data_IF_710107778705
#
_entry.id   IF_710107778705
#
_cell.length_a   1.000
_cell.length_b   1.000
_cell.length_c   1.000
_cell.angle_alpha   90.00
_cell.angle_beta   90.00
_cell.angle_gamma   90.00
#
_symmetry.space_group_name_H-M   'P 1'
#
loop_
_entity.id
_entity.type
_entity.pdbx_description
1 polymer ?
#
# COMPACT_ATOMS: atom_id res chain seq x y z
N UNK A 1 63.47 -1.17 31.48
CA UNK A 1 63.38 -1.31 30.33
C UNK A 1 62.22 -2.33 30.05
N UNK A 2 62.05 -3.69 30.40
CA UNK A 2 61.55 -5.05 30.35
C UNK A 2 59.57 -4.39 31.08
N UNK A 3 59.76 -3.98 31.62
CA UNK A 3 58.22 -3.47 31.87
C UNK A 3 57.48 -2.21 30.75
N UNK A 4 58.50 -1.66 30.21
CA UNK A 4 57.75 -1.06 29.24
C UNK A 4 57.34 -1.72 27.60
N UNK A 5 57.92 -2.65 27.56
CA UNK A 5 57.66 -3.64 26.15
C UNK A 5 56.57 -4.45 26.40
N UNK A 6 55.97 -4.69 28.06
CA UNK A 6 55.01 -5.30 28.09
C UNK A 6 53.33 -4.68 27.87
N UNK A 7 53.80 -3.08 28.08
CA UNK A 7 52.79 -2.34 27.96
C UNK A 7 52.37 -1.69 26.82
N UNK A 8 53.24 -1.79 26.01
CA UNK A 8 52.59 -1.42 24.57
C UNK A 8 52.75 -3.19 23.57
N UNK A 9 52.85 -4.49 24.30
CA UNK A 9 52.54 -5.44 24.02
C UNK A 9 50.91 -5.32 24.08
N UNK A 10 50.39 -4.78 25.20
CA UNK A 10 48.74 -4.83 25.89
C UNK A 10 48.06 -3.57 25.28
N UNK A 11 48.91 -2.57 24.50
CA UNK A 11 48.43 -1.39 23.31
C UNK A 11 48.10 -2.10 21.69
N UNK A 12 48.63 -2.92 21.85
CA UNK A 12 48.40 -3.53 20.23
C UNK A 12 47.97 -4.67 20.40
N UNK A 13 47.64 -5.38 21.09
CA UNK A 13 46.39 -6.28 20.92
C UNK A 13 45.43 -6.35 21.26
N UNK A 14 44.92 -4.93 21.32
CA UNK A 14 43.50 -4.45 21.39
C UNK A 14 43.38 -3.39 19.92
N UNK A 15 44.64 -3.03 19.01
CA UNK A 15 44.17 -3.10 17.24
C UNK A 15 43.79 -4.29 16.91
N UNK A 16 44.39 -5.24 16.85
CA UNK A 16 44.14 -6.17 16.29
C UNK A 16 42.98 -7.08 16.15
N UNK A 17 42.20 -6.99 17.58
CA UNK A 17 40.85 -7.45 17.55
C UNK A 17 39.86 -6.48 16.94
N UNK A 18 39.92 -5.24 16.39
CA UNK A 18 38.69 -4.52 15.72
C UNK A 18 39.06 -4.66 14.48
N UNK A 19 40.37 -4.68 13.51
CA UNK A 19 40.39 -4.86 11.84
C UNK A 19 40.09 -6.68 12.05
N UNK A 20 39.82 -7.54 12.60
CA UNK A 20 39.92 -8.83 11.72
C UNK A 20 38.42 -9.30 12.34
N UNK A 21 37.47 -8.51 12.46
CA UNK A 21 35.76 -8.72 13.06
C UNK A 21 35.82 -8.01 11.29
N UNK A 22 35.71 -6.63 10.84
CA UNK A 22 35.19 -6.54 9.20
C UNK A 22 35.44 -7.11 8.41
N UNK A 23 36.49 -8.24 8.54
CA UNK A 23 37.18 -9.12 7.58
C UNK A 23 36.20 -10.85 7.73
N UNK A 24 36.06 -10.78 8.95
CA UNK A 24 35.27 -11.91 9.03
C UNK A 24 33.25 -12.06 8.39
N UNK A 25 33.26 -10.99 8.81
CA UNK A 25 31.59 -9.96 8.39
C UNK A 25 32.26 -10.63 6.80
N UNK A 26 33.00 -9.69 5.97
CA UNK A 26 32.96 -9.66 4.33
C UNK A 26 33.30 -11.06 4.21
N UNK A 27 33.79 -12.09 4.60
CA UNK A 27 34.00 -13.56 4.30
C UNK A 27 32.93 -14.02 4.45
N UNK A 28 31.49 -13.73 5.71
CA UNK A 28 30.95 -14.18 5.13
C UNK A 28 29.39 -13.43 4.16
N UNK A 29 29.88 -12.47 3.64
CA UNK A 29 29.14 -11.74 2.65
C UNK A 29 29.32 -12.66 1.02
N UNK A 30 31.26 -12.98 1.20
CA UNK A 30 31.49 -13.37 0.40
C UNK A 30 31.25 -14.99 0.11
N UNK A 31 31.11 -15.48 1.08
CA UNK A 31 31.07 -16.86 1.18
C UNK A 31 29.65 -16.96 0.58
N UNK A 32 28.61 -16.67 0.58
CA UNK A 32 27.10 -16.89 0.54
C UNK A 32 26.53 -15.79 -0.97
N UNK A 33 27.40 -15.37 -1.07
CA UNK A 33 26.92 -13.88 -2.73
C UNK A 33 26.08 -14.76 -3.44
N UNK A 34 26.70 -15.84 -3.88
CA UNK A 34 26.44 -17.00 -5.64
C UNK A 34 25.86 -17.86 -4.88
N UNK A 35 25.00 -18.18 -3.39
CA UNK A 35 24.40 -19.30 -2.62
C UNK A 35 22.58 -19.23 -3.73
N UNK A 36 22.44 -20.28 -4.28
CA UNK A 36 21.08 -20.01 -4.50
C UNK A 36 19.72 -20.06 -3.68
N UNK A 37 19.07 -19.07 -3.71
CA UNK A 37 18.19 -18.69 -2.85
C UNK A 37 18.75 -17.88 -1.82
N UNK A 38 19.78 -17.18 -1.60
CA UNK A 38 20.34 -16.09 -1.18
C UNK A 38 20.42 -14.60 -2.19
N UNK A 39 19.92 -13.75 -1.96
CA UNK A 39 19.94 -12.46 -2.16
C UNK A 39 20.96 -11.55 -1.70
N UNK A 40 21.83 -11.39 -2.73
CA UNK A 40 23.15 -10.23 -2.22
C UNK A 40 23.20 -9.17 -2.70
N UNK A 41 23.25 -7.68 -2.47
CA UNK A 41 23.54 -6.47 -2.93
C UNK A 41 24.63 -5.60 -2.39
N UNK A 42 25.50 -5.53 -2.84
CA UNK A 42 26.63 -4.76 -2.73
C UNK A 42 27.02 -3.60 -3.08
N UNK A 43 26.73 -2.68 -2.64
CA UNK A 43 27.34 -1.15 -3.41
C UNK A 43 28.33 -0.39 -2.63
N UNK A 44 29.47 -0.54 -3.48
CA UNK A 44 30.48 0.75 -3.11
C UNK A 44 30.80 2.02 -3.31
N UNK A 45 31.67 2.76 -2.21
CA UNK A 45 32.34 3.69 -2.09
C UNK A 45 31.57 4.51 -3.50
N UNK A 46 32.51 4.15 -4.75
CA UNK A 46 32.05 5.36 -5.83
C UNK A 46 30.58 5.74 -5.96
N UNK A 47 30.14 4.90 -5.69
CA UNK A 47 28.32 4.60 -5.83
C UNK A 47 27.68 5.58 -4.96
N UNK A 48 27.79 5.69 -4.01
CA UNK A 48 27.72 7.06 -3.02
C UNK A 48 28.59 8.06 -3.31
N UNK A 49 29.82 8.25 -3.85
CA UNK A 49 29.73 9.19 -4.50
C UNK A 49 29.56 10.25 -5.90
N UNK A 50 28.85 8.96 -6.15
CA UNK A 50 28.33 9.61 -7.14
C UNK A 50 26.54 9.85 -7.13
N UNK A 51 25.87 9.02 -6.29
CA UNK A 51 24.46 9.70 -5.14
C UNK A 51 25.11 11.39 -4.84
N UNK A 52 25.92 11.59 -4.25
CA UNK A 52 26.16 12.89 -3.50
C UNK A 52 26.77 14.21 -4.46
N UNK A 53 27.22 13.38 -5.89
CA UNK A 53 27.61 14.61 -6.61
C UNK A 53 26.21 15.01 -7.77
N UNK A 54 25.22 14.25 -7.65
CA UNK A 54 23.82 14.26 -8.74
C UNK A 54 23.18 15.70 -7.77
N UNK A 55 23.33 16.31 -8.88
CA UNK A 55 22.51 18.18 -8.63
C UNK A 55 21.19 18.08 -8.47
N UNK A 56 20.69 16.82 -7.71
CA UNK A 56 18.61 16.87 -7.43
C UNK A 56 18.09 18.09 -6.57
N UNK A 57 17.41 18.85 -7.52
CA UNK A 57 16.76 20.05 -6.78
C UNK A 57 15.13 19.28 -5.83
N UNK A 58 15.85 19.05 -4.69
CA UNK A 58 15.29 17.95 -3.53
C UNK A 58 15.80 18.25 -2.15
N UNK A 59 15.17 19.65 -1.59
CA UNK A 59 15.33 19.90 0.00
C UNK A 59 15.40 18.20 1.36
N UNK A 60 14.98 17.90 0.93
CA UNK A 60 15.40 15.96 1.18
C UNK A 60 16.74 15.51 1.24
N UNK A 61 17.39 15.48 -0.11
CA UNK A 61 18.11 14.97 -0.74
C UNK A 61 19.47 16.14 -0.64
N UNK A 62 19.55 17.18 0.09
CA UNK A 62 20.69 17.88 0.81
C UNK A 62 20.59 17.60 1.97
N UNK A 63 19.94 17.58 2.66
CA UNK A 63 19.64 16.64 4.12
C UNK A 63 20.87 15.49 4.78
N UNK A 64 20.72 14.79 3.69
CA UNK A 64 21.44 13.41 3.01
C UNK A 64 22.89 13.64 2.72
N UNK A 65 23.20 14.24 1.77
CA UNK A 65 24.25 14.33 1.17
C UNK A 65 25.23 14.33 2.00
N UNK A 66 25.14 14.98 3.04
CA UNK A 66 26.32 14.86 4.21
C UNK A 66 27.10 13.69 4.30
N UNK A 67 26.01 12.77 4.49
CA UNK A 67 25.72 11.19 4.78
C UNK A 67 26.30 10.54 4.04
N UNK A 68 25.88 10.53 2.74
CA UNK A 68 26.18 9.70 1.63
C UNK A 68 27.60 9.39 1.76
N UNK A 69 28.27 11.50 1.70
CA UNK A 69 30.22 11.06 1.41
C UNK A 69 30.30 9.81 2.67
N UNK A 70 29.89 10.21 3.82
CA UNK A 70 30.68 8.77 4.56
C UNK A 70 30.43 7.61 4.87
N UNK A 71 28.91 7.29 3.61
CA UNK A 71 29.36 5.99 3.27
C UNK A 71 30.18 5.32 2.36
N UNK A 72 31.45 4.09 3.15
CA UNK A 72 31.87 2.98 2.18
C UNK A 72 31.35 2.09 1.77
N UNK A 73 30.16 1.94 2.15
CA UNK A 73 29.66 0.87 1.41
C UNK A 73 28.53 0.25 1.88
N UNK A 74 27.67 -0.38 1.23
CA UNK A 74 26.41 -1.04 1.35
C UNK A 74 26.36 -2.17 1.00
N UNK A 75 26.44 -3.84 2.36
CA UNK A 75 25.80 -4.96 1.61
C UNK A 75 24.59 -5.39 2.36
N UNK A 76 23.69 -6.30 1.84
CA UNK A 76 22.46 -6.61 2.31
C UNK A 76 22.56 -8.12 1.81
N UNK A 77 22.22 -8.91 2.50
CA UNK A 77 22.34 -10.47 2.06
C UNK A 77 21.28 -10.88 2.78
N UNK A 78 19.93 -11.72 2.34
CA UNK A 78 18.83 -12.39 2.71
C UNK A 78 18.94 -13.42 2.15
N UNK A 79 18.98 -14.47 3.12
CA UNK A 79 18.76 -16.00 2.69
C UNK A 79 17.35 -16.06 3.22
N UNK A 80 16.53 -16.97 1.97
CA UNK A 80 15.30 -17.51 1.85
C UNK A 80 14.90 -18.43 3.19
N UNK A 81 13.63 -18.49 3.32
CA UNK A 81 12.90 -19.40 3.73
C UNK A 81 13.00 -20.57 3.20
N UNK A 82 13.84 -22.39 3.18
CA UNK A 82 13.52 -23.38 2.36
C UNK A 82 12.13 -23.75 2.35
N UNK A 83 11.78 -23.90 1.31
CA UNK A 83 10.33 -24.73 0.60
C UNK A 83 10.42 -25.77 1.64
N UNK A 84 11.14 -26.40 1.16
CA UNK A 84 11.35 -27.83 1.83
C UNK A 84 12.44 -28.06 2.37
N UNK A 85 12.52 -28.35 4.13
CA UNK A 85 13.59 -28.58 4.42
C UNK A 85 14.31 -29.68 4.26
N UNK A 86 13.71 -31.00 3.71
CA UNK A 86 14.32 -32.07 3.38
C UNK A 86 14.90 -32.27 2.16
N UNK A 87 15.11 -31.20 1.06
CA UNK A 87 15.49 -31.48 -0.10
C UNK A 87 16.87 -30.67 0.20
N UNK A 88 18.02 -31.34 -0.51
CA UNK A 88 19.45 -30.88 -1.08
C UNK A 88 19.58 -29.02 -0.74
N UNK A 89 18.74 -28.65 -1.62
CA UNK A 89 18.50 -26.79 -1.67
C UNK A 89 18.16 -26.41 0.21
N UNK A 90 17.23 -27.37 0.69
CA UNK A 90 16.54 -26.94 2.13
C UNK A 90 17.69 -26.82 3.27
N UNK A 91 18.44 -28.03 3.49
CA UNK A 91 19.46 -28.20 3.75
C UNK A 91 20.56 -27.56 4.09
N UNK A 92 20.95 -26.35 2.63
CA UNK A 92 21.68 -26.00 2.34
C UNK A 92 21.48 -24.56 3.02
N UNK A 93 20.12 -24.46 2.78
CA UNK A 93 19.64 -22.72 3.47
C UNK A 93 19.55 -22.78 5.14
N UNK A 94 19.14 -23.85 5.26
CA UNK A 94 18.91 -24.44 7.14
C UNK A 94 20.39 -23.82 7.75
N UNK A 95 21.65 -24.48 6.69
CA UNK A 95 22.82 -24.74 7.36
C UNK A 95 23.57 -23.12 7.17
N UNK A 96 22.89 -22.26 6.58
CA UNK A 96 23.00 -20.78 5.87
C UNK A 96 22.77 -20.27 7.01
N UNK A 97 21.49 -20.19 7.40
CA UNK A 97 20.48 -19.33 8.28
C UNK A 97 21.41 -19.28 9.63
N UNK A 98 21.67 -20.93 10.31
CA UNK A 98 22.58 -21.48 11.58
C UNK A 98 24.38 -20.55 11.03
N UNK A 99 24.70 -20.85 10.36
CA UNK A 99 25.91 -20.19 10.24
C UNK A 99 25.63 -18.64 10.33
N UNK A 100 25.26 -17.73 9.80
CA UNK A 100 24.83 -16.59 10.29
C UNK A 100 24.42 -16.23 11.28
N UNK A 101 23.63 -16.51 12.30
CA UNK A 101 23.06 -16.27 13.43
C UNK A 101 24.66 -16.80 14.45
N UNK A 102 25.49 -17.85 13.74
CA UNK A 102 26.69 -18.21 14.84
C UNK A 102 27.78 -17.18 14.48
N UNK A 103 27.80 -16.52 13.45
CA UNK A 103 28.99 -15.81 12.87
C UNK A 103 28.48 -14.25 13.89
N UNK A 104 27.47 -14.15 13.92
CA UNK A 104 27.11 -12.70 14.55
C UNK A 104 27.05 -13.01 16.14
N UNK A 105 26.81 -14.03 16.46
CA UNK A 105 27.13 -14.26 18.13
C UNK A 105 29.11 -13.87 18.12
N UNK A 106 29.22 -14.73 17.21
CA UNK A 106 31.31 -14.68 17.51
C UNK A 106 31.47 -13.13 16.91
N UNK A 107 31.03 -12.39 16.57
CA UNK A 107 31.36 -11.03 16.46
C UNK A 107 31.51 -10.14 17.82
N UNK A 108 32.47 -9.38 18.15
CA UNK A 108 32.34 -9.00 19.20
C UNK A 108 31.64 -7.50 18.90
N UNK A 109 30.33 -7.40 18.53
CA UNK A 109 29.81 -5.80 18.23
C UNK A 109 28.92 -5.85 19.01
N UNK A 110 29.07 -4.63 19.32
CA UNK A 110 27.68 -3.53 20.53
C UNK A 110 27.11 -3.54 19.96
N UNK A 111 25.86 -4.57 20.83
CA UNK A 111 24.56 -4.53 20.96
C UNK A 111 23.84 -3.01 21.09
N UNK A 112 23.49 -2.05 20.06
CA UNK A 112 23.03 -0.99 20.56
C UNK A 112 21.72 -1.25 20.75
N UNK A 113 20.93 -2.07 19.89
CA UNK A 113 19.35 -2.04 19.92
C UNK A 113 18.87 -3.19 19.66
N UNK A 114 18.13 -4.21 20.65
CA UNK A 114 17.28 -5.58 20.44
C UNK A 114 15.92 -5.19 20.56
N UNK A 115 15.17 -5.75 19.57
CA UNK A 115 14.07 -5.68 19.44
C UNK A 115 13.15 -7.10 19.01
N UNK A 116 12.22 -7.38 19.34
CA UNK A 116 11.75 -8.45 19.56
C UNK A 116 10.26 -8.52 19.26
N UNK A 117 9.64 -8.42 17.97
CA UNK A 117 8.13 -9.07 16.87
C UNK A 117 7.85 -9.78 16.03
N UNK A 118 6.78 -10.43 17.01
CA UNK A 118 5.94 -11.47 16.49
C UNK A 118 6.60 -12.56 15.77
N UNK A 119 7.91 -13.21 16.69
CA UNK A 119 8.77 -13.81 16.77
C UNK A 119 9.98 -13.91 16.02
N UNK A 120 10.09 -12.55 15.45
CA UNK A 120 11.21 -12.03 14.18
C UNK A 120 12.26 -11.25 15.51
N UNK A 121 13.94 -11.35 15.50
CA UNK A 121 14.80 -10.92 16.44
C UNK A 121 15.38 -10.06 15.99
N UNK A 122 14.90 -8.54 15.87
CA UNK A 122 16.01 -7.89 14.98
C UNK A 122 17.10 -7.12 16.24
N UNK A 123 17.99 -6.94 15.47
CA UNK A 123 18.88 -6.83 16.56
C UNK A 123 20.28 -5.42 15.37
N UNK A 124 20.34 -4.39 16.07
CA UNK A 124 21.02 -3.12 15.93
C UNK A 124 22.79 -3.45 16.73
N UNK A 125 23.53 -3.52 15.75
CA UNK A 125 24.95 -3.69 15.76
C UNK A 125 26.07 -2.66 15.71
N UNK A 126 26.92 -2.51 16.48
CA UNK A 126 28.23 -1.32 15.97
C UNK A 126 29.17 -2.25 16.19
N UNK A 127 30.44 -2.21 15.09
CA UNK A 127 31.89 -2.48 15.37
C UNK A 127 32.64 -1.94 16.49
N UNK A 128 31.96 -0.78 16.85
CA UNK A 128 32.69 0.25 17.89
C UNK A 128 32.06 1.27 18.11
N UNK A 129 31.23 1.53 19.23
CA UNK A 129 30.63 2.56 20.25
C UNK A 129 31.17 3.53 20.94
N UNK A 130 32.20 4.50 20.50
CA UNK A 130 33.31 5.62 21.07
C UNK A 130 32.93 6.77 21.08
N UNK A 131 32.03 7.81 22.21
CA UNK A 131 32.35 9.35 22.14
C UNK A 131 30.86 9.52 20.91
N UNK A 132 30.33 8.64 20.86
CA UNK A 132 29.05 9.26 19.92
C UNK A 132 29.04 8.54 18.57
N UNK A 133 30.46 8.13 17.98
CA UNK A 133 30.40 7.60 16.79
C UNK A 133 30.33 5.93 16.50
N UNK A 134 29.61 5.66 15.96
CA UNK A 134 29.36 4.11 15.63
C UNK A 134 29.98 3.99 14.41
N UNK A 135 31.06 2.89 14.67
CA UNK A 135 31.21 2.49 12.97
C UNK A 135 31.45 1.17 12.84
N UNK A 136 30.49 0.96 11.36
CA UNK A 136 29.98 -0.06 10.60
C UNK A 136 28.95 -0.61 11.63
N UNK A 137 27.39 0.04 10.90
CA UNK A 137 26.32 -0.18 11.74
C UNK A 137 25.51 -1.56 10.89
N UNK A 138 25.53 -2.60 11.56
CA UNK A 138 25.00 -4.19 11.57
C UNK A 138 23.78 -4.27 11.59
N UNK A 139 22.30 -4.62 10.51
CA UNK A 139 21.11 -4.18 11.14
C UNK A 139 21.30 -5.93 10.92
N UNK A 140 20.69 -6.97 11.41
CA UNK A 140 20.37 -8.21 11.91
C UNK A 140 18.97 -8.49 11.83
N UNK A 141 18.00 -9.31 11.08
CA UNK A 141 17.17 -9.90 11.31
C UNK A 141 16.19 -11.38 11.18
N UNK A 142 16.63 -11.60 12.32
CA UNK A 142 16.43 -13.32 11.96
C UNK A 142 14.60 -13.67 12.12
N UNK A 143 14.00 -14.09 11.42
CA UNK A 143 12.18 -14.19 11.09
C UNK A 143 11.62 -15.24 12.27
N UNK A 144 12.71 -15.98 12.59
CA UNK A 144 12.54 -17.05 13.59
C UNK A 144 11.98 -18.19 12.45
N UNK A 145 11.66 -18.70 11.57
CA UNK A 145 10.98 -19.29 10.45
C UNK A 145 11.94 -19.75 9.50
N UNK A 146 13.12 -19.26 9.55
CA UNK A 146 14.25 -19.91 8.86
C UNK A 146 14.47 -18.80 7.28
N UNK A 147 14.16 -17.53 7.90
CA UNK A 147 14.78 -16.60 7.04
C UNK A 147 15.69 -15.29 7.86
N UNK A 148 16.51 -15.31 7.06
CA UNK A 148 17.70 -14.27 7.91
C UNK A 148 18.02 -13.00 6.93
N UNK A 149 17.69 -11.77 7.36
CA UNK A 149 18.33 -10.49 6.58
C UNK A 149 19.81 -9.98 7.30
N UNK A 150 20.28 -9.67 6.81
CA UNK A 150 21.62 -9.29 7.38
C UNK A 150 21.77 -8.16 6.37
N UNK A 151 21.78 -6.33 6.80
CA UNK A 151 22.02 -5.38 6.00
C UNK A 151 23.33 -4.38 6.82
N UNK A 152 24.53 -4.59 6.36
CA UNK A 152 26.02 -3.75 6.50
C UNK A 152 26.03 -2.56 6.27
N UNK A 153 25.89 -1.22 6.85
CA UNK A 153 26.70 0.05 6.16
C UNK A 153 27.58 0.32 6.83
N UNK A 154 28.46 0.06 5.89
CA UNK A 154 30.01 0.74 5.93
C UNK A 154 30.43 1.76 5.68
N UNK A 155 30.57 2.29 6.95
CA UNK A 155 31.23 3.94 7.47
C UNK A 155 31.00 4.35 8.51
N UNK A 156 31.47 5.69 9.26
CA UNK A 156 31.52 6.12 10.33
C UNK A 156 30.76 7.17 10.68
N UNK A 157 29.25 6.89 11.10
CA UNK A 157 28.32 7.74 11.83
C UNK A 157 28.00 7.78 13.32
N UNK A 158 28.20 9.76 13.14
CA UNK A 158 27.51 9.51 14.37
C UNK A 158 26.23 9.78 15.29
N UNK A 159 26.28 9.62 16.17
CA UNK A 159 24.52 9.79 16.80
C UNK A 159 24.03 11.01 16.19
N UNK A 160 24.31 11.56 16.02
CA UNK A 160 23.42 12.98 14.68
C UNK A 160 23.02 12.98 13.40
N UNK A 161 24.64 11.81 12.81
CA UNK A 161 23.97 11.02 11.66
C UNK A 161 22.93 10.72 11.55
N UNK A 162 23.10 9.79 12.63
CA UNK A 162 21.67 9.03 12.64
C UNK A 162 20.18 9.44 13.10
N UNK A 163 19.97 10.47 13.84
CA UNK A 163 19.40 11.30 14.21
C UNK A 163 18.63 12.44 12.78
N UNK A 164 19.61 12.61 11.86
CA UNK A 164 19.60 13.18 10.51
C UNK A 164 18.76 11.99 9.50
N UNK A 165 19.21 10.75 9.50
CA UNK A 165 18.21 9.81 8.98
C UNK A 165 17.00 9.57 9.71
N UNK A 166 17.02 9.33 11.00
CA UNK A 166 15.79 8.83 11.47
C UNK A 166 14.95 10.60 10.94
N UNK A 167 15.18 11.52 11.56
CA UNK A 167 14.54 12.83 11.64
C UNK A 167 13.92 13.33 9.87
N UNK A 168 15.14 13.05 8.59
CA UNK A 168 14.99 13.57 7.03
C UNK A 168 13.78 12.62 7.03
N UNK A 169 12.77 11.70 8.00
CA UNK A 169 11.19 10.32 8.16
C UNK A 169 10.51 11.12 8.51
N UNK A 170 10.57 12.71 9.50
CA UNK A 170 9.76 12.80 10.24
C UNK A 170 9.44 14.04 10.28
N UNK A 171 8.49 14.94 9.44
CA UNK A 171 7.48 15.88 9.94
C UNK A 171 6.44 15.37 11.56
N UNK A 172 6.81 15.94 12.58
CA UNK A 172 5.76 15.64 13.34
C UNK A 172 4.68 14.63 13.41
N UNK A 173 4.93 13.46 14.31
CA UNK A 173 3.65 12.43 15.20
C UNK A 173 4.81 11.78 15.93
N UNK A 174 3.93 11.91 17.27
CA UNK A 174 4.40 10.77 18.47
C UNK A 174 4.06 9.09 18.04
N UNK A 175 5.28 8.68 18.85
CA UNK A 175 6.12 7.53 18.32
C UNK A 175 5.37 6.18 18.27
N UNK A 176 4.94 5.71 17.62
CA UNK A 176 5.98 3.91 17.79
C UNK A 176 5.88 2.97 16.39
N UNK A 177 7.01 3.26 15.74
CA UNK A 177 7.57 2.89 14.45
C UNK A 177 7.77 1.34 13.73
N UNK A 178 6.53 1.22 12.92
CA UNK A 178 6.38 -0.40 12.07
C UNK A 178 7.60 -0.15 11.55
N UNK A 179 8.38 -0.54 11.63
CA UNK A 179 9.92 -1.30 11.16
C UNK A 179 9.24 -2.55 10.57
N UNK A 180 8.30 -3.14 9.91
CA UNK A 180 8.37 -3.98 9.21
C UNK A 180 8.71 -4.32 7.28
N UNK A 181 9.65 -5.02 7.38
CA UNK A 181 10.17 -5.90 5.96
C UNK A 181 9.57 -4.81 4.58
N UNK A 182 10.77 -4.34 3.83
CA UNK A 182 10.40 -4.15 2.48
C UNK A 182 11.64 -4.99 1.82
N UNK A 183 12.20 -6.18 2.36
CA UNK A 183 12.74 -6.74 1.59
C UNK A 183 12.59 -8.52 1.12
N UNK A 184 11.46 -8.88 1.61
CA UNK A 184 10.75 -9.93 1.22
C UNK A 184 9.77 -10.13 -0.06
N UNK A 185 10.18 -10.34 -1.18
CA UNK A 185 9.14 -10.75 -2.14
C UNK A 185 9.47 -12.10 -2.43
N UNK A 186 8.51 -13.00 -1.48
CA UNK A 186 8.34 -14.02 -1.81
C UNK A 186 7.52 -14.47 -3.42
N UNK A 187 8.62 -15.52 -4.33
CA UNK A 187 8.17 -16.21 -5.73
C UNK A 187 7.92 -16.20 -7.15
N UNK A 188 8.40 -16.77 -7.75
CA UNK A 188 9.24 -16.53 -9.01
C UNK A 188 8.19 -16.58 -10.25
N UNK A 189 7.27 -15.96 -10.60
CA UNK A 189 6.81 -16.13 -11.67
C UNK A 189 6.41 -14.75 -12.76
N UNK A 190 7.75 -14.45 -13.56
CA UNK A 190 7.53 -14.14 -14.64
C UNK A 190 6.92 -12.96 -15.57
N UNK A 191 6.59 -12.00 -14.44
CA UNK A 191 5.96 -10.93 -14.75
C UNK A 191 6.32 -9.45 -14.24
N UNK A 192 7.46 -9.29 -14.41
CA UNK A 192 8.07 -8.07 -13.22
C UNK A 192 7.55 -6.72 -13.20
N UNK A 193 8.11 -6.09 -12.15
CA UNK A 193 8.05 -4.81 -12.01
C UNK A 193 6.56 -4.07 -11.37
N UNK A 194 6.71 -4.15 -10.15
CA UNK A 194 5.62 -3.49 -9.10
C UNK A 194 6.41 -2.18 -8.63
N UNK A 195 6.52 -0.83 -8.92
CA UNK A 195 7.20 0.05 -7.93
C UNK A 195 6.34 0.77 -6.75
N UNK A 196 7.20 0.33 -5.63
CA UNK A 196 6.93 0.96 -4.31
C UNK A 196 5.98 2.34 -4.27
N UNK A 197 5.66 2.74 -4.03
CA UNK A 197 5.49 4.38 -3.62
C UNK A 197 5.25 4.93 -2.30
N UNK A 198 6.09 5.73 -1.98
CA UNK A 198 6.06 6.58 -0.54
C UNK A 198 5.01 7.35 -1.08
N UNK A 199 3.65 7.56 -0.11
CA UNK A 199 2.53 8.40 0.13
C UNK A 199 2.29 9.11 1.33
N UNK A 200 1.88 10.15 1.55
CA UNK A 200 1.45 10.22 2.99
C UNK A 200 0.02 9.38 3.27
N UNK A 201 -0.83 9.86 4.40
CA UNK A 201 -2.00 8.97 4.92
C UNK A 201 -3.07 9.18 3.94
N UNK A 202 -4.04 9.01 3.88
CA UNK A 202 -5.35 9.20 3.14
C UNK A 202 -6.64 8.63 3.73
N UNK A 203 -7.56 9.10 3.38
CA UNK A 203 -8.93 8.43 3.86
C UNK A 203 -10.01 8.55 2.62
N UNK A 204 -9.33 9.09 1.12
CA UNK A 204 -9.88 9.29 0.17
C UNK A 204 -9.03 8.54 -0.89
N UNK A 205 -9.79 8.20 -1.60
CA UNK A 205 -9.27 7.66 -3.33
C UNK A 205 -9.72 8.59 -4.54
N UNK A 206 -9.24 9.70 -5.64
CA UNK A 206 -9.41 9.71 -6.70
C UNK A 206 -8.66 9.12 -7.79
N UNK A 207 -9.19 7.84 -9.09
CA UNK A 207 -8.43 6.90 -9.49
C UNK A 207 -9.18 7.70 -10.82
N UNK A 208 -8.29 8.01 -11.95
CA UNK A 208 -8.79 7.86 -13.08
C UNK A 208 -7.64 7.67 -14.05
N UNK A 209 -8.54 7.88 -15.31
CA UNK A 209 -7.71 7.90 -17.01
C UNK A 209 -6.95 6.33 -17.03
N UNK A 210 -8.09 5.51 -17.01
CA UNK A 210 -8.03 3.82 -17.57
C UNK A 210 -7.50 3.17 -16.00
N UNK A 211 -6.67 3.20 -14.70
CA UNK A 211 -6.09 2.56 -14.37
C UNK A 211 -6.92 2.02 -13.45
N UNK A 212 -6.59 0.59 -13.76
CA UNK A 212 -7.65 -0.64 -12.46
C UNK A 212 -6.71 -0.18 -11.14
N UNK A 213 -7.53 0.34 -9.89
CA UNK A 213 -7.21 0.05 -8.73
C UNK A 213 -7.63 -0.62 -8.11
N UNK A 214 -7.29 -1.37 -6.99
CA UNK A 214 -7.15 -2.24 -6.16
C UNK A 214 -6.96 -2.15 -4.90
N UNK A 215 -8.11 -1.80 -3.96
CA UNK A 215 -7.96 -1.68 -2.58
C UNK A 215 -8.13 -2.53 -1.51
N UNK A 216 -7.42 -2.59 -0.32
CA UNK A 216 -7.73 -3.15 0.58
C UNK A 216 -7.34 -2.46 1.74
N UNK A 217 -8.86 -3.00 2.57
CA UNK A 217 -8.55 -1.90 3.88
C UNK A 217 -7.37 -2.80 5.05
N UNK A 218 -6.28 -1.79 5.61
CA UNK A 218 -5.69 -2.35 5.96
C UNK A 218 -4.63 -1.48 6.72
N UNK A 219 -3.79 -1.94 7.36
CA UNK A 219 -2.55 -1.30 7.69
C UNK A 219 -1.23 -1.76 7.78
N UNK A 220 -0.37 -1.28 7.32
CA UNK A 220 -0.17 0.06 7.22
C UNK A 220 -0.74 0.56 5.83
N UNK A 221 -0.71 1.55 5.89
CA UNK A 221 -0.64 2.53 4.37
C UNK A 221 0.13 2.30 3.58
N UNK A 222 -0.23 2.13 1.80
CA UNK A 222 1.03 1.41 0.99
C UNK A 222 0.13 1.31 -0.31
N UNK A 223 1.50 1.69 -1.41
CA UNK A 223 0.73 1.99 -2.52
C UNK A 223 1.89 0.99 -3.41
N UNK A 224 1.56 0.46 -4.40
CA UNK A 224 2.25 0.07 -5.11
C UNK A 224 1.33 -0.11 -6.57
N UNK A 225 2.44 0.34 -7.24
CA UNK A 225 2.01 0.94 -8.84
C UNK A 225 2.55 -0.52 -9.75
N UNK A 226 2.10 -1.21 -10.72
CA UNK A 226 2.50 -2.19 -11.51
C UNK A 226 2.12 -1.81 -13.19
N UNK A 227 3.09 -1.56 -13.83
CA UNK A 227 2.62 -1.19 -14.79
C UNK A 227 4.05 -1.82 -15.73
N UNK A 228 3.69 -0.70 -16.89
CA UNK A 228 5.20 -1.23 -18.16
C UNK A 228 6.57 -0.60 -17.54
N UNK A 229 7.67 -1.05 -17.26
CA UNK A 229 8.56 -0.08 -16.49
C UNK A 229 8.90 0.61 -17.13
N UNK A 230 9.25 1.00 -18.34
CA UNK A 230 9.16 2.28 -19.01
C UNK A 230 8.34 3.45 -18.56
N UNK A 231 7.48 3.21 -18.50
CA UNK A 231 5.92 3.71 -18.17
C UNK A 231 5.58 3.97 -16.74
N UNK A 232 6.43 3.63 -15.77
CA UNK A 232 5.93 3.88 -14.10
C UNK A 232 5.81 5.45 -13.93
N UNK A 233 6.73 6.59 -14.81
CA UNK A 233 6.80 7.53 -14.29
C UNK A 233 5.74 8.35 -14.83
N UNK A 234 4.71 7.93 -15.76
CA UNK A 234 3.44 8.53 -16.28
C UNK A 234 2.40 8.09 -15.23
N UNK A 235 2.39 7.10 -14.04
CA UNK A 235 1.23 7.12 -13.13
C UNK A 235 1.88 7.78 -12.06
N UNK A 236 0.95 8.87 -11.94
CA UNK A 236 1.02 9.79 -10.38
C UNK A 236 -0.01 9.27 -9.35
N UNK A 237 0.83 9.31 -8.94
CA UNK A 237 0.22 8.77 -7.17
C UNK A 237 0.85 10.23 -6.05
N UNK A 238 -0.34 10.24 -5.36
CA UNK A 238 -0.08 11.78 -4.63
C UNK A 238 -0.96 11.87 -3.70
N UNK A 239 -0.94 12.66 -2.54
CA UNK A 239 -2.00 12.39 -1.84
C UNK A 239 -2.09 14.24 -1.34
N UNK A 240 -2.80 14.48 -1.70
CA UNK A 240 -3.58 16.14 -1.62
C UNK A 240 -4.73 16.30 -0.90
N UNK A 241 -5.04 17.04 0.59
CA UNK A 241 -6.20 16.72 0.74
C UNK A 241 -6.72 15.62 1.83
N UNK A 242 -6.00 14.93 2.33
CA UNK A 242 -6.28 13.55 2.45
C UNK A 242 -6.58 12.22 1.20
N UNK A 243 -6.28 12.73 -0.11
CA UNK A 243 -7.05 12.22 -0.82
C UNK A 243 -5.90 11.80 -1.89
N UNK A 244 -5.64 10.28 -2.25
CA UNK A 244 -4.84 10.03 -3.26
C UNK A 244 -5.83 9.76 -4.30
N UNK A 245 -4.60 10.88 -5.13
CA UNK A 245 -4.94 10.63 -6.54
C UNK A 245 -4.13 9.58 -7.26
N UNK A 246 -4.52 8.98 -8.44
CA UNK A 246 -3.90 7.96 -9.13
C UNK A 246 -4.54 8.01 -10.67
N UNK A 247 -3.45 8.96 -11.16
CA UNK A 247 -4.07 9.03 -12.48
C UNK A 247 -2.55 8.77 -13.90
N UNK A 248 -2.85 8.58 -15.05
CA UNK A 248 -2.32 8.63 -15.83
C UNK A 248 -1.89 10.07 -16.53
N UNK A 249 -0.53 10.52 -16.47
CA UNK A 249 0.10 11.66 -16.88
C UNK A 249 0.62 11.88 -18.22
N UNK A 250 0.13 12.34 -19.07
CA UNK A 250 1.33 11.97 -20.46
C UNK A 250 2.34 12.45 -21.13
N UNK A 251 2.71 13.50 -19.74
CA UNK A 251 3.47 14.84 -19.95
C UNK A 251 4.03 14.97 -21.36
N UNK A 252 2.25 15.66 -22.34
CA UNK A 252 3.18 15.36 -23.20
C UNK A 252 3.18 14.82 -24.72
N UNK A 253 3.49 13.33 -24.25
CA UNK A 253 3.58 12.04 -25.07
C UNK A 253 2.57 11.82 -25.88
N UNK A 254 2.18 12.41 -27.06
CA UNK A 254 1.31 10.71 -28.22
C UNK A 254 1.10 9.85 -28.20
N UNK A 255 -0.19 9.27 -28.46
CA UNK A 255 -0.20 7.73 -28.05
C UNK A 255 0.29 7.28 -27.09
N UNK A 256 0.84 7.59 -25.84
CA UNK A 256 1.11 6.43 -24.73
C UNK A 256 0.26 5.81 -24.36
N UNK A 257 0.81 4.28 -24.40
CA UNK A 257 -0.22 2.91 -24.32
C UNK A 257 0.30 2.32 -23.39
N UNK A 258 -0.21 1.63 -22.67
CA UNK A 258 -0.19 0.78 -21.60
C UNK A 258 -0.46 -0.66 -22.12
N UNK A 259 -0.11 -1.61 -21.67
CA UNK A 259 -0.32 -3.48 -21.82
C UNK A 259 -1.07 -3.46 -20.66
N UNK A 260 -0.74 -2.93 -19.34
CA UNK A 260 -1.62 -3.29 -18.30
C UNK A 260 -0.90 -1.62 -17.10
N UNK A 261 -2.02 -1.55 -16.23
CA UNK A 261 -1.73 -0.73 -15.28
C UNK A 261 -2.87 -0.46 -14.25
N UNK A 262 -2.03 -1.41 -13.06
CA UNK A 262 -2.79 -1.81 -12.17
C UNK A 262 -2.13 -1.03 -10.96
N UNK A 263 -2.71 -0.75 -9.80
CA UNK A 263 -2.53 0.09 -8.64
C UNK A 263 -2.92 -0.70 -7.33
N UNK A 264 -2.11 -1.63 -6.40
CA UNK A 264 -2.63 -1.85 -5.29
C UNK A 264 -2.41 -1.09 -3.83
N UNK A 265 -3.59 -0.37 -3.29
CA UNK A 265 -3.21 0.16 -2.41
C UNK A 265 -3.77 -0.42 -0.96
N UNK A 266 -3.61 -0.03 0.02
CA UNK A 266 -4.23 -0.03 1.50
C UNK A 266 -3.59 0.99 2.32
N UNK A 267 -4.88 1.37 2.77
CA UNK A 267 -4.74 2.54 3.61
C UNK A 267 -5.87 1.65 4.84
N UNK A 268 -6.04 2.02 6.91
CA UNK A 268 -6.88 1.57 7.54
C UNK A 268 -8.18 2.60 6.87
N UNK A 269 -8.57 3.35 6.06
CA UNK A 269 -9.44 4.52 6.76
C UNK A 269 -9.56 4.32 5.13
N UNK A 270 -11.14 4.48 4.80
CA UNK A 270 -11.74 4.58 3.48
C UNK A 270 -12.90 5.19 3.22
N UNK A 271 -13.22 6.65 3.23
CA UNK A 271 -14.92 7.44 3.63
C UNK A 271 -14.85 7.83 2.83
N UNK A 272 -14.17 8.20 1.12
CA UNK A 272 -14.15 8.92 -0.20
C UNK A 272 -13.58 8.05 -1.53
N UNK A 273 -14.15 7.36 -2.08
CA UNK A 273 -13.96 6.74 -3.54
C UNK A 273 -14.46 7.76 -4.49
N UNK A 274 -13.66 8.14 -5.04
CA UNK A 274 -13.85 8.62 -6.70
C UNK A 274 -13.22 7.96 -7.91
N UNK A 275 -13.93 7.34 -8.84
CA UNK A 275 -13.44 6.79 -9.80
C UNK A 275 -13.88 7.41 -11.46
N UNK A 276 -12.64 7.63 -12.32
CA UNK A 276 -13.35 8.70 -13.26
C UNK A 276 -12.62 8.19 -14.50
N UNK A 277 -13.00 8.29 -15.83
CA UNK A 277 -12.21 8.37 -16.98
C UNK A 277 -11.91 7.08 -17.37
N UNK A 278 -12.62 6.03 -17.56
CA UNK A 278 -12.50 4.22 -17.59
C UNK A 278 -11.87 3.96 -16.37
N UNK A 279 -11.39 4.44 -15.58
CA UNK A 279 -10.90 3.97 -14.17
C UNK A 279 -11.54 2.71 -13.89
N UNK A 280 -11.24 1.62 -12.71
CA UNK A 280 -11.88 0.72 -12.18
C UNK A 280 -11.41 0.91 -10.92
N UNK A 281 -11.83 0.98 -9.99
CA UNK A 281 -11.61 0.61 -8.69
C UNK A 281 -12.46 -0.52 -7.93
N UNK A 282 -11.94 -1.17 -7.59
CA UNK A 282 -12.07 -2.54 -6.66
C UNK A 282 -11.76 -2.50 -4.90
N UNK A 283 -12.55 -3.29 -4.36
CA UNK A 283 -12.04 -3.76 -2.93
C UNK A 283 -12.12 -4.90 -2.68
N UNK A 284 -10.61 -5.24 -2.09
CA UNK A 284 -10.28 -6.93 -1.69
C UNK A 284 -11.87 -7.52 -0.72
N UNK A 285 -11.74 -6.73 0.26
CA UNK A 285 -12.14 -6.80 1.25
C UNK A 285 -13.31 -6.11 1.88
N UNK A 286 -14.63 -6.02 3.00
CA UNK A 286 -15.40 -4.97 3.33
C UNK A 286 -14.91 -4.53 3.59
N UNK A 287 -15.03 -2.63 3.46
CA UNK A 287 -14.81 -1.35 3.54
C UNK A 287 -15.73 -0.94 4.96
N UNK A 288 -14.97 -1.01 5.99
CA UNK A 288 -15.83 -0.67 7.13
C UNK A 288 -15.73 1.08 7.35
N UNK A 289 -16.72 2.23 7.53
CA UNK A 289 -16.71 3.33 8.07
C UNK A 289 -17.90 3.60 8.57
N UNK A 290 -17.89 5.01 9.28
CA UNK A 290 -19.37 5.69 9.77
C UNK A 290 -19.84 6.29 8.48
N UNK A 291 -19.14 7.24 7.57
CA UNK A 291 -19.74 7.51 6.08
C UNK A 291 -19.13 7.20 5.35
N UNK A 292 -19.45 6.48 3.90
CA UNK A 292 -19.05 7.04 2.91
C UNK A 292 -19.48 7.42 1.49
N UNK A 293 -18.88 8.25 0.52
CA UNK A 293 -19.37 8.46 -0.25
C UNK A 293 -18.70 7.73 -1.43
N UNK A 294 -19.30 8.03 -2.51
CA UNK A 294 -19.04 6.89 -3.80
C UNK A 294 -19.22 7.56 -4.88
N UNK A 295 -18.58 8.35 -5.82
CA UNK A 295 -18.67 9.19 -7.24
C UNK A 295 -17.96 8.16 -8.24
N UNK A 296 -18.90 7.77 -9.50
CA UNK A 296 -18.59 6.95 -10.11
C UNK A 296 -18.78 8.30 -11.59
N UNK A 297 -18.18 8.29 -12.65
CA UNK A 297 -18.36 9.40 -13.95
C UNK A 297 -17.55 8.40 -15.25
N UNK A 298 -17.63 9.25 -16.16
CA UNK A 298 -17.24 8.63 -17.45
C UNK A 298 -17.13 7.05 -17.71
N UNK A 299 -17.85 6.43 -17.90
CA UNK A 299 -17.44 4.86 -18.05
C UNK A 299 -16.25 4.31 -17.33
N UNK A 300 -16.07 4.82 -16.18
CA UNK A 300 -16.03 3.87 -14.63
C UNK A 300 -16.18 3.31 -14.09
N UNK A 301 -15.77 2.52 -13.35
CA UNK A 301 -15.97 1.02 -12.63
C UNK A 301 -16.26 1.23 -11.30
N UNK A 302 -17.27 0.54 -10.39
CA UNK A 302 -16.67 0.77 -8.72
C UNK A 302 -17.47 -0.73 -8.93
N UNK A 303 -16.28 -1.54 -7.93
CA UNK A 303 -16.78 -2.70 -6.98
C UNK A 303 -16.35 -3.20 -5.46
N UNK A 304 -17.27 -3.22 -5.00
CA UNK A 304 -16.88 -4.19 -3.60
C UNK A 304 -18.28 -4.26 -2.63
N UNK A 305 -18.03 -4.11 -1.30
CA UNK A 305 -18.30 -4.63 -0.02
C UNK A 305 -18.07 -3.44 0.75
N UNK A 306 -19.61 -2.78 1.10
CA UNK A 306 -19.02 -1.84 1.70
C UNK A 306 -19.86 -1.72 3.50
N UNK A 307 -20.06 -1.92 4.76
CA UNK A 307 -20.20 -1.95 5.55
C UNK A 307 -20.08 -0.60 6.28
N UNK A 308 -21.26 0.12 6.45
CA UNK A 308 -21.17 1.29 6.90
C UNK A 308 -21.85 2.01 7.96
N UNK A 309 -21.76 2.30 9.37
CA UNK A 309 -22.81 2.30 10.45
C UNK A 309 -23.77 3.44 9.82
N UNK A 310 -23.19 4.66 9.23
CA UNK A 310 -24.53 5.74 9.62
C UNK A 310 -24.84 5.80 7.61
N UNK A 311 -24.20 6.72 6.98
CA UNK A 311 -24.66 7.19 5.83
C UNK A 311 -23.40 6.79 4.55
N UNK A 312 -24.17 6.02 3.51
CA UNK A 312 -23.49 5.94 1.99
C UNK A 312 -24.50 6.76 1.77
N UNK A 313 -23.27 7.65 0.41
CA UNK A 313 -23.54 8.21 -0.79
C UNK A 313 -23.26 7.83 -1.42
N UNK A 314 -23.86 7.44 -2.71
CA UNK A 314 -23.28 6.98 -4.10
C UNK A 314 -23.67 8.20 -5.14
N UNK A 315 -23.09 8.48 -6.17
CA UNK A 315 -23.58 8.84 -7.36
C UNK A 315 -22.72 8.28 -8.52
N UNK A 316 -23.77 8.23 -9.34
CA UNK A 316 -23.08 7.44 -10.76
C UNK A 316 -23.51 8.01 -12.19
N UNK A 317 -22.58 8.92 -13.00
CA UNK A 317 -23.05 9.63 -14.22
C UNK A 317 -22.08 8.61 -15.40
N UNK A 318 -22.63 9.77 -16.74
CA UNK A 318 -22.32 9.41 -18.00
C UNK A 318 -21.18 7.79 -17.96
N UNK A 319 -22.06 7.00 -18.33
CA UNK A 319 -22.06 5.64 -18.48
C UNK A 319 -21.56 4.44 -17.21
N UNK A 320 -20.95 5.31 -16.18
CA UNK A 320 -20.45 5.08 -15.65
C UNK A 320 -20.56 3.32 -14.74
N UNK A 321 -20.48 2.48 -14.29
CA UNK A 321 -20.68 1.07 -13.90
C UNK A 321 -20.70 1.37 -11.99
N UNK A 322 -21.55 0.78 -11.20
CA UNK A 322 -21.57 0.64 -9.76
C UNK A 322 -22.01 -0.42 -9.66
N UNK A 323 -20.80 -2.17 -8.94
CA UNK A 323 -21.39 -3.32 -8.41
C UNK A 323 -21.30 -3.41 -7.19
N UNK A 324 -22.08 -2.93 -6.27
CA UNK A 324 -21.68 -3.11 -4.48
C UNK A 324 -22.59 -3.57 -3.64
N UNK A 325 -22.18 -4.41 -2.56
CA UNK A 325 -23.03 -5.13 -1.53
C UNK A 325 -22.85 -3.94 -0.34
N UNK A 326 -24.08 -3.57 -0.24
CA UNK A 326 -23.78 -2.55 0.90
C UNK A 326 -24.81 -2.76 2.25
N UNK A 327 -24.09 -2.65 3.25
CA UNK A 327 -25.31 -2.40 5.11
C UNK A 327 -24.89 -1.38 5.01
N UNK A 328 -25.94 -0.34 5.53
CA UNK A 328 -25.95 1.00 6.12
C UNK A 328 -27.32 1.22 7.04
N UNK A 329 -27.24 2.16 7.57
CA UNK A 329 -28.40 3.20 8.33
C UNK A 329 -29.16 3.92 7.29
N UNK A 330 -28.47 4.69 6.79
CA UNK A 330 -29.11 5.40 5.31
C UNK A 330 -28.31 5.28 4.44
N UNK A 331 -28.66 5.37 3.22
CA UNK A 331 -28.53 4.89 1.69
C UNK A 331 -29.11 6.01 1.31
N UNK A 332 -28.42 7.01 0.17
CA UNK A 332 -28.31 7.60 -0.53
C UNK A 332 -27.69 7.66 -2.36
N UNK A 333 -28.50 7.09 -3.38
CA UNK A 333 -28.20 6.88 -4.65
C UNK A 333 -28.68 8.44 -5.94
N UNK A 334 -27.89 8.94 -6.41
CA UNK A 334 -28.06 9.57 -7.64
C UNK A 334 -27.42 8.79 -8.80
N UNK A 335 -28.23 8.42 -10.30
CA UNK A 335 -27.82 7.86 -10.78
C UNK A 335 -28.28 8.86 -12.36
N UNK A 336 -27.42 9.39 -13.05
CA UNK A 336 -27.92 9.75 -14.57
C UNK A 336 -27.05 9.41 -15.69
N UNK A 337 -27.54 10.23 -16.69
CA UNK A 337 -26.53 9.62 -18.05
C UNK A 337 -26.20 8.41 -18.39
N UNK A 338 -27.26 7.34 -18.21
CA UNK A 338 -26.86 6.30 -19.00
C UNK A 338 -26.02 5.32 -17.80
N UNK A 339 -25.81 5.56 -16.77
CA UNK A 339 -25.16 4.98 -15.99
C UNK A 339 -26.06 3.33 -15.57
N UNK A 340 -24.94 2.59 -14.85
CA UNK A 340 -25.75 1.45 -14.84
C UNK A 340 -25.35 0.78 -13.44
N UNK A 341 -25.91 0.64 -12.44
CA UNK A 341 -25.84 0.51 -10.98
C UNK A 341 -26.33 -0.59 -10.73
N UNK A 342 -25.77 -1.28 -9.47
CA UNK A 342 -26.30 -2.83 -9.10
C UNK A 342 -25.64 -2.71 -7.35
N UNK A 343 -26.93 -2.61 -6.49
CA UNK A 343 -26.68 -2.95 -5.44
C UNK A 343 -27.58 -3.91 -4.76
N UNK A 344 -26.85 -5.08 -3.42
CA UNK A 344 -27.36 -5.61 -2.90
C UNK A 344 -26.83 -5.53 -1.35
N UNK A 345 -27.33 -6.22 -0.29
CA UNK A 345 -27.07 -5.93 1.12
C UNK A 345 -28.25 -5.57 1.62
N UNK A 346 -28.28 -4.21 2.45
CA UNK A 346 -29.49 -3.73 3.61
C UNK A 346 -29.28 -2.32 4.04
N UNK A 347 -30.50 -1.46 3.70
CA UNK A 347 -30.61 -0.66 4.85
C UNK A 347 -31.67 -0.24 5.30
N UNK A 348 -31.77 0.67 6.26
CA UNK A 348 -32.96 0.87 7.23
C UNK A 348 -33.65 1.88 6.28
N UNK A 349 -33.07 2.71 5.66
CA UNK A 349 -33.86 3.95 4.71
C UNK A 349 -33.02 4.08 3.73
N UNK A 350 -33.18 4.35 2.07
CA UNK A 350 -33.15 4.83 1.50
C UNK A 350 -33.26 5.79 0.73
N UNK A 351 -32.89 6.69 0.31
CA UNK A 351 -33.02 7.75 -1.24
C UNK A 351 -32.61 7.50 -2.86
N UNK A 352 -33.06 7.24 -3.85
CA UNK A 352 -32.75 6.89 -4.73
C UNK A 352 -33.43 8.18 -5.77
N UNK A 353 -32.70 8.77 -6.30
CA UNK A 353 -32.74 9.97 -7.47
C UNK A 353 -32.15 9.10 -8.88
N UNK A 354 -32.99 9.20 -10.03
CA UNK A 354 -32.25 8.57 -11.20
C UNK A 354 -33.16 9.09 -12.42
N UNK A 355 -32.03 9.88 -13.18
CA UNK A 355 -32.99 10.05 -14.61
C UNK A 355 -31.90 10.33 -15.71
N UNK A 356 -32.37 10.33 -17.10
CA UNK A 356 -31.53 10.38 -18.16
C UNK A 356 -31.03 9.05 -18.17
N UNK A 357 -32.03 8.34 -18.68
CA UNK A 357 -31.57 6.78 -19.15
C UNK A 357 -31.00 5.88 -18.44
N UNK A 358 -30.53 6.43 -17.00
CA UNK A 358 -29.77 5.37 -16.23
C UNK A 358 -30.55 4.48 -15.50
N UNK A 359 -29.59 3.29 -15.11
CA UNK A 359 -30.61 1.85 -15.08
C UNK A 359 -30.11 1.54 -13.67
N UNK A 360 -30.37 1.60 -12.55
CA UNK A 360 -30.49 0.70 -11.22
C UNK A 360 -31.12 -0.51 -10.71
N UNK A 361 -30.14 -1.50 -10.42
CA UNK A 361 -30.68 -2.68 -9.91
C UNK A 361 -30.39 -3.00 -8.37
N UNK A 362 -31.56 -2.61 -7.82
CA UNK A 362 -31.45 -2.56 -5.99
C UNK A 362 -32.42 -3.54 -5.66
N UNK A 363 -32.68 -4.82 -6.76
CA UNK A 363 -33.75 -6.27 -6.63
C UNK A 363 -33.42 -7.04 -5.00
N UNK A 364 -31.94 -6.54 -4.61
CA UNK A 364 -31.20 -7.64 -3.93
C UNK A 364 -30.95 -6.71 -2.43
N UNK A 365 -31.25 -5.90 -2.64
CA UNK A 365 -30.86 -4.61 -1.40
C UNK A 365 -32.23 -4.55 -0.86
N UNK A 366 -32.18 -5.03 0.59
CA UNK A 366 -33.73 -4.72 1.26
C UNK A 366 -33.48 -3.42 1.95
N UNK A 367 -34.57 -3.13 1.72
CA UNK A 367 -34.31 -1.41 2.49
C UNK A 367 -35.90 -1.36 3.19
N UNK A 368 -36.12 -0.49 4.06
CA UNK A 368 -37.53 -0.28 5.00
C UNK A 368 -38.22 0.45 4.85
N UNK A 369 -37.60 1.58 4.74
CA UNK A 369 -38.59 2.81 3.84
C UNK A 369 -37.38 2.97 2.97
N UNK A 370 -38.15 3.87 1.77
CA UNK A 370 -37.53 3.99 0.58
C UNK A 370 -38.33 5.41 -0.06
N UNK A 371 -37.20 6.41 -0.39
CA UNK A 371 -38.10 7.40 -1.41
C UNK A 371 -37.50 7.31 -2.80
N UNK A 372 -38.30 7.66 -3.73
CA UNK A 372 -37.52 7.17 -4.82
C UNK A 372 -38.22 7.74 -5.98
N UNK A 373 -37.48 8.43 -6.55
CA UNK A 373 -37.62 9.13 -7.88
C UNK A 373 -36.52 8.54 -9.18
N UNK A 374 -37.96 8.34 -10.38
CA UNK A 374 -37.54 8.24 -11.70
C UNK A 374 -37.74 8.99 -12.78
N UNK A 375 -36.83 9.67 -13.65
CA UNK A 375 -37.35 10.51 -14.46
C UNK A 375 -36.54 10.54 -15.68
N UNK A 376 -37.14 10.71 -16.89
CA UNK A 376 -36.26 11.27 -18.24
C UNK A 376 -35.93 9.44 -18.94
N UNK A 377 -36.71 8.75 -18.83
CA UNK A 377 -36.74 7.35 -19.15
C UNK A 377 -35.73 6.46 -18.48
N UNK A 378 -35.26 6.98 -17.42
CA UNK A 378 -34.48 6.01 -15.95
C UNK A 378 -35.53 5.16 -15.54
N UNK A 379 -34.50 3.80 -15.15
CA UNK A 379 -35.37 2.65 -14.68
C UNK A 379 -34.55 2.16 -13.20
N UNK A 380 -35.21 2.39 -12.17
CA UNK A 380 -35.10 1.79 -11.24
C UNK A 380 -35.98 0.22 -10.70
N UNK A 381 -34.75 -0.47 -10.07
CA UNK A 381 -35.63 -1.65 -9.30
C UNK A 381 -35.31 -1.94 -7.82
N UNK A 382 -36.11 -2.00 -7.08
CA UNK A 382 -36.02 -1.65 -5.59
C UNK A 382 -36.55 -3.02 -4.97
N UNK A 383 -36.40 -3.25 -3.75
CA UNK A 383 -36.83 -4.04 -2.51
C UNK A 383 -37.11 -3.35 -1.43
N UNK A 384 -38.69 -3.35 -0.90
CA UNK A 384 -38.80 -2.35 -0.16
C UNK A 384 -39.90 -3.22 0.98
N UNK A 385 -39.77 -3.05 2.51
CA UNK A 385 -40.26 -3.64 3.07
C UNK A 385 -41.45 -3.08 3.94
N UNK A 386 -41.32 -1.58 4.38
CA UNK A 386 -42.16 -1.12 4.96
C UNK A 386 -43.01 0.06 4.57
N UNK A 387 -42.18 1.36 3.92
CA UNK A 387 -43.04 1.92 3.43
C UNK A 387 -41.94 2.53 2.14
N UNK A 388 -42.58 2.46 1.00
CA UNK A 388 -42.05 3.15 -0.57
C UNK A 388 -42.87 4.06 -0.93
N UNK A 389 -42.38 5.64 -1.01
CA UNK A 389 -42.99 6.70 -1.18
C UNK A 389 -42.02 7.21 -2.72
N UNK A 390 -43.00 7.16 -4.12
CA UNK A 390 -42.40 7.44 -5.26
C UNK A 390 -42.72 8.21 -6.23
N UNK A 391 -42.00 8.96 -6.78
CA UNK A 391 -42.04 9.70 -7.87
C UNK A 391 -41.78 9.22 -9.51
N UNK A 392 -42.63 9.21 -10.06
CA UNK A 392 -42.12 8.83 -11.81
C UNK A 392 -42.98 9.49 -12.93
N UNK A 393 -41.89 10.27 -13.46
CA UNK A 393 -42.40 11.14 -14.72
C UNK A 393 -41.34 11.11 -15.95
N UNK A 394 -41.81 11.76 -17.18
CA UNK A 394 -41.06 11.71 -18.44
C UNK A 394 -40.37 10.19 -18.99
N UNK A 395 -41.23 9.59 -18.59
CA UNK A 395 -40.90 7.71 -19.21
C UNK A 395 -40.26 7.34 -18.56
N UNK A 396 -40.11 7.70 -16.69
CA UNK A 396 -39.35 7.42 -15.58
C UNK A 396 -40.22 5.74 -15.31
N UNK A 397 -39.62 4.90 -15.16
CA UNK A 397 -40.11 3.53 -13.97
C UNK A 397 -39.69 3.27 -13.03
N UNK A 398 -40.30 3.07 -11.91
CA UNK A 398 -39.81 2.22 -10.95
C UNK A 398 -40.58 1.12 -10.57
N UNK A 399 -39.89 -0.11 -10.80
CA UNK A 399 -40.10 -1.82 -10.04
C UNK A 399 -40.11 -1.93 -8.92
N UNK A 400 -40.88 -2.56 -8.28
CA UNK A 400 -40.73 -2.37 -6.82
C UNK A 400 -41.17 -4.34 -6.58
N UNK A 401 -40.39 -4.74 -5.38
CA UNK A 401 -40.44 -6.43 -4.82
C UNK A 401 -40.76 -6.05 -2.99
N UNK A 402 -41.42 -6.98 -2.93
CA UNK A 402 -41.99 -6.98 -1.39
C UNK A 402 -43.57 -6.25 -1.22
N UNK A 403 -43.91 -6.11 0.14
CA UNK A 403 -45.50 -5.50 0.14
C UNK A 403 -45.17 -4.14 1.01
N UNK A 404 -44.93 -3.13 0.68
CA UNK A 404 -44.81 -1.58 1.32
C UNK A 404 -46.00 -1.52 1.82
N UNK A 405 -46.41 -0.28 2.05
CA UNK A 405 -46.90 0.38 2.13
C UNK A 405 -47.03 1.47 1.41
N UNK A 406 -47.21 2.11 0.10
CA UNK A 406 -47.19 2.88 -0.85
C UNK A 406 -47.84 4.12 -0.69
N UNK A 407 -47.19 5.51 -0.99
CA UNK A 407 -47.21 6.85 -1.15
C UNK A 407 -46.78 7.05 -2.74
N UNK A 408 -47.40 7.33 -3.71
CA UNK A 408 -47.20 7.39 -4.93
C UNK A 408 -47.64 8.51 -5.34
N UNK A 409 -46.98 9.34 -6.40
CA UNK A 409 -47.03 10.37 -7.51
C UNK A 409 -46.53 10.20 -8.78
N UNK A 410 -47.44 9.57 -9.39
CA UNK A 410 -46.78 8.91 -10.84
C UNK A 410 -47.92 9.76 -12.33
N UNK A 411 -46.83 10.38 -12.85
CA UNK A 411 -47.36 11.49 -14.18
C UNK A 411 -47.65 10.71 -15.33
N UNK A 412 -48.84 10.00 -15.25
CA UNK A 412 -49.01 9.06 -16.58
C UNK A 412 -49.01 9.61 -17.84
N UNK A 413 -49.58 11.32 -17.84
CA UNK A 413 -49.66 11.88 -19.29
C UNK A 413 -48.16 11.76 -19.84
N UNK A 414 -46.92 11.83 -19.05
CA UNK A 414 -45.34 11.82 -19.06
C UNK A 414 -45.02 10.85 -19.43
N UNK A 415 -45.34 9.62 -19.40
CA UNK A 415 -44.96 8.07 -19.13
C UNK A 415 -44.75 7.49 -18.24
N UNK A 416 -44.77 8.05 -17.09
CA UNK A 416 -43.89 7.99 -15.69
C UNK A 416 -44.66 6.18 -15.71
N UNK A 417 -43.87 5.51 -15.13
CA UNK A 417 -44.69 4.06 -14.77
C UNK A 417 -44.04 3.15 -12.96
N UNK A 418 -44.95 2.08 -12.39
CA UNK A 418 -44.83 1.77 -11.30
C UNK A 418 -45.06 0.19 -11.74
N UNK A 419 -44.45 -0.56 -11.26
CA UNK A 419 -44.97 -1.75 -11.45
C UNK A 419 -44.19 -2.51 -10.29
N UNK A 420 -44.97 -3.58 -9.68
CA UNK A 420 -44.67 -4.79 -8.98
C UNK A 420 -43.52 -5.80 -9.26
N UNK A 421 -42.77 -6.22 -8.63
CA UNK A 421 -41.79 -7.72 -9.34
C UNK A 421 -42.44 -8.73 -8.66
N UNK A 422 -43.01 -9.40 -9.46
CA UNK A 422 -43.52 -10.84 -8.87
C UNK A 422 -42.12 -12.05 -8.77
#
# INVERSE_FOLDING_TARGET
MKKIFILFAFAFSHFFNVYGQKDKLDQLFEKYQEVEGVTSIKIAKPMFGMLGSLNIEDSQLDQIKPLLAKINGLKVLIAERPENENSGKGQKLLQINKDISSYLKALNYSEIMTMNSDGAKIKFLSSEAKEGILDDILLSIDSGEGENILVMLDGKLSMDDINKIINSSDTKVNPITNTRSNLISENPASYLNGESRNVGDFSGINVSTGVNLVFKQESPTNVKVIADADKLQYIITKVENGVLKVYVDNKGQKNLKFKNISVNVSSPRMDNIKASSGATFTTINSVREDNLTIDASSGSVVKGKFAISNNARVEATSGSDIKATITSKTFGFKGSSGSDTSFEGQSGQANFEISSGALCKAENFRVNNVEAESSSGASLSINVVDKLKVKASSGGLVKYKGNPEIDSDISKMSGGSLKPIN
#
